data_IF_359693409750
#
_entry.id   IF_359693409750
#
_cell.length_a   1.000
_cell.length_b   1.000
_cell.length_c   1.000
_cell.angle_alpha   90.00
_cell.angle_beta   90.00
_cell.angle_gamma   90.00
#
_symmetry.space_group_name_H-M   'P 1'
#
loop_
_entity.id
_entity.type
_entity.pdbx_description
1 polymer ?
#
# COMPACT_ATOMS: atom_id res chain seq x y z
N UNK A 1 -12.13 16.73 -48.92
CA UNK A 1 -12.63 15.25 -48.08
C UNK A 1 -10.82 14.72 -48.92
N UNK A 2 -10.49 14.13 -47.87
CA UNK A 2 -9.01 13.12 -47.35
C UNK A 2 -8.75 13.56 -46.00
N UNK A 3 -8.86 13.48 -44.90
CA UNK A 3 -8.28 13.73 -43.58
C UNK A 3 -8.51 12.70 -42.98
N UNK A 4 -7.59 12.34 -42.52
CA UNK A 4 -7.16 11.23 -41.90
C UNK A 4 -7.78 11.32 -40.23
N UNK A 5 -8.89 10.22 -40.04
CA UNK A 5 -9.17 10.43 -38.40
C UNK A 5 -7.79 10.40 -37.23
N UNK A 6 -8.25 11.41 -36.52
CA UNK A 6 -7.23 11.46 -35.41
C UNK A 6 -7.38 10.43 -34.24
N UNK A 7 -6.07 9.99 -33.24
CA UNK A 7 -6.57 9.04 -32.19
C UNK A 7 -7.23 9.27 -30.87
N UNK A 8 -7.39 8.72 -30.77
CA UNK A 8 -8.09 8.70 -29.16
C UNK A 8 -7.27 7.93 -28.44
N UNK A 9 -6.43 9.18 -27.31
CA UNK A 9 -5.63 8.45 -26.27
C UNK A 9 -5.82 8.26 -24.82
N UNK A 10 -5.93 7.23 -24.51
CA UNK A 10 -6.73 7.08 -22.80
C UNK A 10 -5.10 7.04 -22.15
N UNK A 11 -5.42 7.73 -20.99
CA UNK A 11 -4.31 7.61 -20.17
C UNK A 11 -4.88 7.22 -18.83
N UNK A 12 -4.42 5.98 -18.05
CA UNK A 12 -4.90 5.79 -16.82
C UNK A 12 -4.32 6.32 -15.84
N UNK A 13 -5.29 6.80 -14.53
CA UNK A 13 -4.80 7.31 -13.67
C UNK A 13 -5.03 6.79 -12.67
N UNK A 14 -4.02 6.17 -11.60
CA UNK A 14 -4.44 5.48 -10.56
C UNK A 14 -5.11 6.23 -9.57
N UNK A 15 -6.22 5.97 -8.77
CA UNK A 15 -6.92 6.90 -7.62
C UNK A 15 -7.15 6.43 -6.39
N UNK A 16 -7.16 7.46 -6.18
CA UNK A 16 -6.44 7.27 -4.03
C UNK A 16 -7.47 6.02 -3.59
N UNK A 17 -6.85 5.46 -2.76
CA UNK A 17 -7.43 4.55 -1.62
C UNK A 17 -7.23 4.98 -0.66
N UNK A 18 -7.85 4.80 0.06
CA UNK A 18 -7.85 5.02 1.56
C UNK A 18 -7.04 4.54 2.26
N UNK A 19 -6.42 3.27 2.21
CA UNK A 19 -5.60 2.74 2.93
C UNK A 19 -3.99 1.98 2.04
N UNK A 20 -3.91 2.32 0.39
CA UNK A 20 -3.02 2.09 0.08
C UNK A 20 -2.46 2.93 -1.28
N UNK A 21 -1.08 3.00 -0.79
CA UNK A 21 -0.44 4.15 -2.11
C UNK A 21 0.28 2.99 -2.54
N UNK A 22 -0.09 2.97 -4.01
CA UNK A 22 0.72 1.96 -5.41
C UNK A 22 1.66 3.17 -5.57
N UNK A 23 3.27 2.42 -5.91
CA UNK A 23 4.26 3.10 -6.47
C UNK A 23 4.89 1.84 -7.32
N UNK A 24 4.84 1.56 -8.38
CA UNK A 24 5.33 0.88 -9.52
C UNK A 24 4.38 -0.53 -8.99
N UNK A 25 4.86 -1.56 -8.98
CA UNK A 25 4.27 -2.71 -8.96
C UNK A 25 4.21 -3.18 -7.39
N UNK A 26 4.38 -1.92 -6.23
CA UNK A 26 4.16 -2.51 -4.55
C UNK A 26 3.13 -1.58 -4.28
N UNK A 27 2.50 -2.45 -2.99
CA UNK A 27 1.81 -1.51 -2.28
C UNK A 27 2.45 -1.14 -1.06
N UNK A 28 2.06 0.13 -0.59
CA UNK A 28 2.82 0.84 0.39
C UNK A 28 1.15 1.36 1.72
N UNK A 29 1.17 0.94 2.92
CA UNK A 29 0.43 1.29 4.00
C UNK A 29 1.24 1.75 5.05
N UNK A 30 0.75 3.12 5.66
CA UNK A 30 1.13 3.68 6.78
C UNK A 30 0.58 3.42 8.02
N UNK A 31 1.09 2.70 8.79
CA UNK A 31 0.85 1.95 10.04
C UNK A 31 1.37 2.91 11.06
N UNK A 32 0.60 3.91 12.22
CA UNK A 32 1.62 4.58 13.22
C UNK A 32 1.34 3.38 14.38
N UNK A 33 2.73 3.30 14.71
CA UNK A 33 2.71 2.62 15.86
C UNK A 33 2.87 3.23 17.45
N UNK A 34 2.88 3.20 18.59
CA UNK A 34 3.56 3.47 19.65
C UNK A 34 5.20 3.13 19.58
N UNK A 35 5.45 4.17 20.47
CA UNK A 35 6.76 3.46 21.01
C UNK A 35 7.04 2.43 21.58
N UNK A 36 5.83 1.91 22.77
CA UNK A 36 6.10 0.59 23.14
C UNK A 36 5.42 -0.46 22.62
N UNK A 37 4.60 -0.53 21.10
CA UNK A 37 4.48 -1.23 20.54
C UNK A 37 5.87 -1.51 19.30
N UNK A 38 6.66 -0.86 18.96
CA UNK A 38 7.58 -0.52 18.47
C UNK A 38 9.00 -1.09 18.85
N UNK A 39 9.02 -1.14 20.32
CA UNK A 39 9.94 -1.45 21.42
C UNK A 39 9.71 -3.26 21.71
N UNK A 40 8.82 -3.62 22.20
CA UNK A 40 7.94 -4.12 22.51
C UNK A 40 7.22 -5.77 21.32
N UNK A 41 7.75 -5.04 20.41
CA UNK A 41 6.41 -6.15 19.90
C UNK A 41 5.24 -5.33 19.29
N UNK A 42 4.40 -5.90 18.09
CA UNK A 42 3.20 -5.51 17.76
C UNK A 42 2.42 -6.77 17.08
N UNK A 43 1.27 -6.45 16.36
CA UNK A 43 1.12 -7.37 15.93
C UNK A 43 -0.71 -7.04 15.35
N UNK A 44 -0.81 -6.83 14.20
CA UNK A 44 -2.12 -6.62 13.82
C UNK A 44 -2.83 -7.32 12.28
N UNK A 45 -3.77 -6.91 12.01
CA UNK A 45 -4.37 -6.90 11.02
C UNK A 45 -4.46 -6.58 9.68
N UNK A 46 -4.11 -6.79 9.12
CA UNK A 46 -3.90 -5.94 7.37
C UNK A 46 -5.19 -6.66 6.44
N UNK A 47 -5.79 -5.96 6.33
CA UNK A 47 -7.11 -6.51 5.09
C UNK A 47 -6.37 -6.02 3.70
N UNK A 48 -6.14 -6.97 2.62
CA UNK A 48 -5.34 -6.72 1.78
C UNK A 48 -6.56 -6.36 0.43
N UNK A 49 -6.23 -5.90 -0.91
CA UNK A 49 -7.04 -5.47 -2.23
C UNK A 49 -7.89 -7.03 -2.07
N UNK A 50 -7.72 -8.13 -2.27
CA UNK A 50 -8.37 -9.31 -2.49
C UNK A 50 -8.71 -10.03 -1.09
N UNK A 51 -9.17 -8.99 -0.37
CA UNK A 51 -10.16 -9.53 1.15
C UNK A 51 -9.32 -10.53 1.98
N UNK A 52 -8.18 -10.71 1.80
CA UNK A 52 -7.33 -11.45 2.19
C UNK A 52 -7.11 -10.49 4.28
N UNK A 53 -6.93 -11.56 4.69
CA UNK A 53 -6.61 -10.92 6.05
C UNK A 53 -4.93 -11.22 6.16
N UNK A 54 -3.85 -10.27 6.77
CA UNK A 54 -2.81 -10.31 6.53
C UNK A 54 -2.04 -10.15 8.17
N UNK A 55 -1.82 -11.75 8.75
CA UNK A 55 -1.34 -11.02 9.99
C UNK A 55 0.46 -10.02 10.14
N UNK A 56 0.31 -9.39 9.98
CA UNK A 56 1.79 -8.62 10.41
C UNK A 56 2.17 -8.27 11.66
N UNK A 57 3.16 -8.81 12.59
CA UNK A 57 3.90 -9.37 13.82
C UNK A 57 5.37 -8.99 13.44
N UNK A 58 5.70 -8.44 14.63
CA UNK A 58 6.92 -8.64 15.38
C UNK A 58 7.28 -8.50 16.17
N UNK A 59 8.30 -9.07 16.79
CA UNK A 59 8.76 -9.71 17.97
C UNK A 59 9.59 -9.04 18.55
N UNK A 60 9.20 -8.66 20.59
CA UNK A 60 10.13 -7.87 20.75
C UNK A 60 11.52 -8.08 20.68
N UNK A 61 12.24 -6.68 20.27
CA UNK A 61 13.74 -6.62 20.21
C UNK A 61 13.56 -6.82 19.05
N UNK A 62 13.15 -7.17 17.58
CA UNK A 62 13.19 -6.97 16.64
C UNK A 62 13.52 -5.89 15.90
N UNK A 63 14.53 -4.94 15.58
CA UNK A 63 14.58 -3.71 15.92
C UNK A 63 14.19 -3.61 14.27
N UNK A 64 12.79 -2.74 14.05
CA UNK A 64 12.82 -2.51 12.45
C UNK A 64 14.02 -1.42 12.13
N UNK A 65 14.25 -1.23 10.99
CA UNK A 65 15.11 -0.05 10.55
C UNK A 65 13.87 1.51 9.68
N UNK A 66 14.41 2.05 10.37
CA UNK A 66 13.47 3.70 9.25
C UNK A 66 13.48 3.75 7.88
#
# INVERSE_FOLDING_TARGET
PDMVTGDIVFVLQVKEHPRFKRKGDDLFVEHTLSLTEALCGFQFVLTHLDNRQLLIKSQPGEVIKP
#
